data_IF_515965697822
#
_entry.id   IF_515965697822
#
_cell.length_a   1.000
_cell.length_b   1.000
_cell.length_c   1.000
_cell.angle_alpha   90.00
_cell.angle_beta   90.00
_cell.angle_gamma   90.00
#
_symmetry.space_group_name_H-M   'P 1'
#
loop_
_entity.id
_entity.type
_entity.pdbx_description
1 polymer ?
#
# COMPACT_ATOMS: atom_id res chain seq x y z
N UNK A 1 17.65 2.47 29.48
CA UNK A 1 17.13 1.78 29.11
C UNK A 1 16.73 3.10 27.71
N UNK A 2 17.35 2.80 26.39
CA UNK A 2 16.87 3.76 25.58
C UNK A 2 15.40 3.58 25.11
N UNK A 3 15.35 4.98 24.04
CA UNK A 3 13.70 4.99 24.11
C UNK A 3 13.46 3.83 22.61
N UNK A 4 13.63 3.13 22.18
CA UNK A 4 13.58 1.86 21.13
C UNK A 4 13.48 1.17 21.72
N UNK A 5 14.14 0.99 22.85
CA UNK A 5 14.14 -0.92 23.96
C UNK A 5 12.64 -0.66 24.61
N UNK A 6 12.50 0.37 25.09
CA UNK A 6 11.17 0.68 26.12
C UNK A 6 9.96 0.56 25.06
N UNK A 7 10.16 0.61 23.09
CA UNK A 7 8.99 -0.11 22.52
C UNK A 7 8.66 -0.94 22.46
N UNK A 8 9.83 -1.60 22.32
CA UNK A 8 10.68 -3.18 22.11
C UNK A 8 9.03 -4.01 23.68
N UNK A 9 9.53 -3.41 24.35
CA UNK A 9 9.10 -3.73 26.04
C UNK A 9 7.32 -3.60 25.77
N UNK A 10 7.04 -2.56 25.30
CA UNK A 10 5.66 -2.04 25.30
C UNK A 10 4.94 -2.71 23.88
N UNK A 11 6.01 -3.72 23.09
CA UNK A 11 4.82 -4.39 22.20
C UNK A 11 4.69 -5.59 23.08
N UNK A 12 5.93 -6.13 23.28
CA UNK A 12 5.59 -7.53 24.10
C UNK A 12 4.54 -7.58 24.79
N UNK A 13 4.17 -6.21 26.30
CA UNK A 13 3.50 -6.19 26.91
C UNK A 13 1.63 -5.99 26.14
N UNK A 14 1.76 -5.73 25.03
CA UNK A 14 0.47 -5.61 24.27
C UNK A 14 0.34 -7.08 23.97
N UNK A 15 1.51 -8.27 24.17
CA UNK A 15 1.08 -10.01 23.67
C UNK A 15 1.48 -9.98 21.93
N UNK A 16 2.28 -8.71 21.46
CA UNK A 16 2.70 -8.98 20.46
C UNK A 16 3.77 -9.36 19.87
N UNK A 17 4.89 -10.31 19.38
CA UNK A 17 6.01 -10.87 18.93
C UNK A 17 6.58 -9.05 18.25
N UNK A 18 7.69 -9.17 19.59
CA UNK A 18 8.70 -7.51 18.86
C UNK A 18 9.15 -7.69 18.26
N UNK A 19 9.65 -9.16 17.39
CA UNK A 19 10.85 -8.70 16.16
C UNK A 19 9.54 -8.37 15.06
N UNK A 20 8.46 -8.40 14.90
CA UNK A 20 7.56 -7.59 13.99
C UNK A 20 7.50 -6.02 14.14
N UNK A 21 8.18 -5.60 14.97
CA UNK A 21 8.30 -4.19 15.36
C UNK A 21 10.16 -3.82 14.64
N UNK A 22 10.03 -3.11 13.29
CA UNK A 22 11.57 -3.53 12.75
C UNK A 22 12.52 -1.94 13.70
N UNK A 23 13.58 -2.51 13.61
CA UNK A 23 14.47 -1.42 14.37
C UNK A 23 14.33 -0.07 14.07
N UNK A 24 14.21 0.87 15.33
CA UNK A 24 14.43 2.18 15.28
C UNK A 24 13.01 2.77 14.96
N UNK A 25 11.73 1.68 15.62
CA UNK A 25 10.63 1.83 15.68
C UNK A 25 9.94 2.47 16.83
N UNK A 26 8.43 2.64 16.74
CA UNK A 26 7.88 2.51 17.53
C UNK A 26 5.97 2.16 17.33
N UNK A 27 5.22 1.21 17.96
CA UNK A 27 4.22 1.10 18.28
C UNK A 27 2.91 2.47 18.49
N UNK A 28 1.71 2.02 17.26
CA UNK A 28 0.50 3.17 17.50
C UNK A 28 -0.17 2.34 17.23
N UNK A 29 -1.31 2.73 17.73
CA UNK A 29 -3.13 2.36 17.63
C UNK A 29 -3.44 3.12 16.89
N UNK A 30 -2.91 4.66 16.71
CA UNK A 30 -3.64 5.48 15.41
C UNK A 30 -3.42 5.28 14.35
N UNK A 31 -3.87 6.07 13.13
CA UNK A 31 -3.29 6.14 11.58
C UNK A 31 -2.67 6.96 11.66
N UNK A 32 -1.42 7.51 11.96
CA UNK A 32 -0.86 8.78 11.54
C UNK A 32 -0.85 9.15 9.86
N UNK A 33 -1.41 10.19 10.08
CA UNK A 33 -1.50 10.93 8.15
C UNK A 33 -0.72 11.49 7.90
N UNK A 34 -0.40 11.03 6.97
CA UNK A 34 1.32 11.74 6.12
C UNK A 34 0.61 11.71 4.70
N UNK A 35 1.14 13.43 3.85
CA UNK A 35 0.55 13.59 2.83
C UNK A 35 1.96 14.53 2.14
N UNK A 36 2.19 13.84 0.68
CA UNK A 36 3.18 14.47 0.21
C UNK A 36 2.88 15.62 -0.78
N UNK A 37 2.05 16.21 -0.49
CA UNK A 37 1.11 17.52 -1.04
C UNK A 37 -0.26 17.61 -0.59
N UNK A 38 -1.10 18.61 -1.33
CA UNK A 38 -2.44 18.75 -0.89
C UNK A 38 -3.30 17.49 -1.37
N UNK A 39 -4.53 17.15 -0.25
CA UNK A 39 -5.28 15.76 -0.74
C UNK A 39 -6.65 16.74 -1.51
N UNK A 40 -6.05 15.49 -2.72
CA UNK A 40 -7.23 15.98 -3.94
C UNK A 40 -8.62 15.49 -3.54
N UNK A 41 -9.28 16.58 -4.42
CA UNK A 41 -10.89 16.63 -4.41
C UNK A 41 -11.14 16.16 -5.26
N UNK A 42 -12.13 15.35 -5.57
CA UNK A 42 -12.77 14.67 -7.26
C UNK A 42 -14.32 15.14 -6.49
N UNK A 43 -14.63 15.35 -7.91
CA UNK A 43 -15.89 15.22 -8.73
C UNK A 43 -16.39 14.11 -8.97
N UNK A 44 -18.03 13.68 -8.66
CA UNK A 44 -18.28 12.65 -8.84
C UNK A 44 -17.74 12.03 -10.44
N UNK A 45 -17.47 10.84 -10.84
CA UNK A 45 -16.86 10.43 -11.93
C UNK A 45 -15.65 11.40 -12.66
N UNK A 46 -14.86 11.88 -11.79
CA UNK A 46 -13.44 12.54 -12.01
C UNK A 46 -12.38 11.85 -11.58
N UNK A 47 -12.60 10.37 -10.93
CA UNK A 47 -11.32 9.42 -10.50
C UNK A 47 -11.39 8.49 -11.33
N UNK A 48 -9.53 8.43 -11.45
CA UNK A 48 -9.87 7.21 -13.05
C UNK A 48 -8.68 6.32 -12.11
N UNK A 49 -8.23 5.29 -12.43
CA UNK A 49 -6.99 4.30 -12.79
C UNK A 49 -6.43 3.91 -13.70
N UNK A 50 -5.47 4.26 -14.48
CA UNK A 50 -5.37 3.85 -15.27
C UNK A 50 -4.07 2.99 -15.74
N UNK A 51 -3.57 1.54 -15.84
CA UNK A 51 -2.35 0.26 -16.13
C UNK A 51 -2.30 0.30 -17.52
N UNK A 52 -1.14 0.93 -17.48
CA UNK A 52 0.13 1.08 -18.83
C UNK A 52 1.37 0.36 -18.69
N UNK A 53 2.24 0.61 -19.96
CA UNK A 53 3.28 0.26 -19.69
C UNK A 53 3.72 -0.54 -20.23
N UNK A 54 4.55 -1.74 -19.96
CA UNK A 54 4.85 -3.12 -20.57
C UNK A 54 3.98 -4.31 -20.24
N UNK A 55 2.68 -4.05 -20.93
CA UNK A 55 1.94 -4.84 -20.75
C UNK A 55 1.12 -5.06 -22.29
N UNK A 56 -0.01 -5.91 -22.40
CA UNK A 56 -0.69 -6.36 -23.60
C UNK A 56 -1.98 -5.56 -24.87
N UNK A 57 -2.65 -5.22 -22.86
CA UNK A 57 -3.80 -4.71 -23.62
C UNK A 57 -4.31 -3.39 -21.85
N UNK A 58 -3.39 -2.50 -22.21
CA UNK A 58 -3.58 -0.96 -21.63
C UNK A 58 -5.38 -0.34 -21.11
N UNK A 59 -5.24 -0.20 -20.19
CA UNK A 59 -6.87 0.14 -19.68
C UNK A 59 -6.89 1.12 -18.69
N UNK A 60 -7.90 2.02 -18.40
CA UNK A 60 -8.64 2.93 -17.86
C UNK A 60 -10.04 2.50 -17.18
N UNK A 61 -10.07 2.57 -15.96
CA UNK A 61 -11.15 2.37 -15.14
C UNK A 61 -11.74 3.35 -14.19
N UNK A 62 -12.78 4.02 -14.02
CA UNK A 62 -13.37 4.80 -13.41
C UNK A 62 -13.61 4.20 -11.64
N UNK A 63 -13.90 4.43 -10.44
CA UNK A 63 -14.45 4.24 -9.17
C UNK A 63 -15.52 3.13 -9.04
N UNK A 64 -16.55 3.43 -9.74
CA UNK A 64 -17.71 2.33 -9.80
C UNK A 64 -16.90 1.06 -10.43
N UNK A 65 -16.37 1.03 -11.44
CA UNK A 65 -15.77 -0.02 -12.23
C UNK A 65 -14.95 -0.70 -11.40
N UNK A 66 -13.78 0.09 -10.58
CA UNK A 66 -12.69 -0.45 -9.36
C UNK A 66 -14.00 -1.00 -8.36
N UNK A 67 -14.65 -0.76 -7.87
CA UNK A 67 -15.50 -1.39 -7.11
C UNK A 67 -16.19 -2.45 -7.10
N UNK A 68 -16.91 -2.42 -8.41
CA UNK A 68 -17.07 -3.65 -8.54
C UNK A 68 -16.10 -4.71 -9.13
N UNK A 69 -15.03 -4.65 -9.12
CA UNK A 69 -14.24 -5.93 -8.85
C UNK A 69 -14.29 -6.70 -7.85
N UNK A 70 -13.91 -7.79 -7.66
CA UNK A 70 -13.99 -9.37 -6.73
C UNK A 70 -12.69 -8.06 -5.52
N UNK A 71 -13.32 -8.00 -4.49
CA UNK A 71 -12.26 -7.53 -3.11
C UNK A 71 -11.89 -8.78 -2.58
N UNK A 72 -11.00 -8.27 -1.98
CA UNK A 72 -10.21 -9.42 -0.87
C UNK A 72 -10.33 -8.80 0.75
N UNK A 73 -10.19 -9.26 1.65
CA UNK A 73 -9.88 -8.64 2.87
C UNK A 73 -8.03 -9.64 3.27
N UNK A 74 -7.36 -8.77 3.49
CA UNK A 74 -6.12 -9.06 4.60
C UNK A 74 -5.57 -8.31 6.00
N UNK A 75 -4.98 -8.78 6.45
CA UNK A 75 -4.56 -8.42 8.48
C UNK A 75 -3.40 -8.22 7.69
N UNK A 76 -2.52 -7.25 7.49
CA UNK A 76 -1.24 -7.03 7.60
C UNK A 76 -0.94 -5.91 8.28
N UNK A 77 0.61 -5.84 8.98
CA UNK A 77 1.43 -4.77 9.48
C UNK A 77 1.89 -3.64 8.45
N UNK A 78 1.62 -2.46 8.98
CA UNK A 78 1.44 -1.40 8.01
C UNK A 78 3.82 -0.66 8.81
N UNK A 79 4.11 -0.13 8.03
CA UNK A 79 5.86 0.25 9.15
C UNK A 79 5.74 1.49 7.98
N UNK A 80 6.14 2.59 8.52
CA UNK A 80 6.22 3.82 7.77
C UNK A 80 7.94 4.07 8.12
N UNK A 81 9.04 4.66 7.18
CA UNK A 81 9.60 5.20 7.53
C UNK A 81 10.00 6.69 8.39
N UNK A 82 9.01 7.17 8.66
CA UNK A 82 8.64 7.89 9.39
C UNK A 82 8.56 7.60 11.12
N UNK A 83 9.25 6.13 11.21
CA UNK A 83 9.14 5.21 12.44
C UNK A 83 8.32 4.90 13.24
N UNK A 84 7.12 5.24 12.67
CA UNK A 84 5.83 4.40 13.15
C UNK A 84 5.55 2.80 12.44
N UNK A 85 5.03 1.77 13.33
CA UNK A 85 4.69 1.01 12.59
C UNK A 85 3.02 0.77 13.65
N UNK A 86 1.68 -0.01 12.58
CA UNK A 86 0.61 -0.32 12.65
C UNK A 86 0.11 -1.62 12.72
N UNK A 87 0.10 -2.59 13.77
CA UNK A 87 0.00 -3.93 13.89
C UNK A 87 -1.52 -4.10 13.36
N UNK A 88 -1.74 -5.73 12.30
CA UNK A 88 -3.10 -5.93 12.40
C UNK A 88 -3.95 -4.95 11.54
N UNK A 89 -3.25 -4.32 11.06
CA UNK A 89 -3.86 -3.69 10.19
C UNK A 89 -5.14 -3.93 9.01
N UNK A 90 -6.28 -4.34 9.07
CA UNK A 90 -7.40 -4.66 7.98
C UNK A 90 -7.45 -4.13 6.83
N UNK A 91 -7.32 -4.18 5.91
CA UNK A 91 -7.00 -3.58 4.21
C UNK A 91 -7.96 -4.42 3.47
N UNK A 92 -8.79 -3.91 2.53
CA UNK A 92 -9.65 -4.41 1.92
C UNK A 92 -9.74 -3.39 0.71
N UNK A 93 -9.55 -4.13 -0.53
CA UNK A 93 -9.51 -3.61 -1.92
C UNK A 93 -9.39 -4.74 -2.93
N UNK A 94 -9.28 -4.54 -4.46
CA UNK A 94 -8.61 -5.24 -5.46
C UNK A 94 -7.18 -5.95 -5.50
N UNK A 95 -7.54 -7.20 -5.64
CA UNK A 95 -5.49 -7.35 -6.05
C UNK A 95 -5.06 -6.80 -7.05
N UNK A 96 -3.99 -6.51 -6.83
CA UNK A 96 -3.06 -6.14 -8.10
C UNK A 96 -2.99 -6.61 -8.74
N UNK A 97 -2.69 -7.98 -8.83
CA UNK A 97 -2.72 -9.04 -9.45
C UNK A 97 -3.80 -9.31 -10.44
N UNK A 98 -5.24 -9.32 -10.32
CA UNK A 98 -6.18 -9.06 -10.62
C UNK A 98 -5.78 -8.34 -12.10
N UNK A 99 -5.38 -6.70 -11.63
CA UNK A 99 -5.31 -6.03 -12.36
C UNK A 99 -4.39 -6.14 -13.86
N UNK A 100 -2.71 -7.00 -12.97
CA UNK A 100 -2.10 -7.13 -14.08
C UNK A 100 -2.65 -8.44 -15.04
N UNK A 101 -3.50 -9.57 -14.46
CA UNK A 101 -3.70 -10.50 -15.38
C UNK A 101 -4.79 -9.45 -16.58
N UNK A 102 -5.73 -8.94 -15.91
CA UNK A 102 -6.26 -8.29 -17.03
C UNK A 102 -5.72 -7.13 -18.18
N UNK A 103 -4.46 -6.58 -17.66
CA UNK A 103 -3.06 -6.12 -18.29
C UNK A 103 -2.54 -6.95 -19.23
N UNK A 104 -2.07 -8.02 -19.47
CA UNK A 104 -1.63 -8.84 -19.57
C UNK A 104 -0.19 -8.50 -19.66
N UNK A 105 0.89 -8.15 -18.19
CA UNK A 105 1.93 -7.88 -18.21
C UNK A 105 2.72 -8.42 -19.19
N UNK A 106 3.71 -7.97 -20.09
CA UNK A 106 4.69 -8.40 -20.68
C UNK A 106 6.31 -9.58 -20.08
N UNK A 107 6.37 -10.36 -20.96
CA UNK A 107 8.30 -11.41 -20.10
C UNK A 107 8.68 -9.97 -19.83
N UNK A 108 8.82 -9.01 -20.45
CA UNK A 108 9.97 -7.81 -20.17
C UNK A 108 9.85 -6.96 -19.32
N UNK A 109 8.60 -6.92 -18.69
CA UNK A 109 8.51 -5.87 -17.12
C UNK A 109 8.91 -6.54 -16.21
N UNK A 110 9.90 -5.71 -15.16
CA UNK A 110 10.58 -5.88 -14.10
C UNK A 110 10.22 -5.44 -12.81
N UNK A 111 8.92 -4.05 -13.03
CA UNK A 111 9.33 -3.24 -12.02
C UNK A 111 7.49 -2.94 -12.24
N UNK A 112 6.79 -2.55 -11.07
CA UNK A 112 5.69 -2.34 -11.24
C UNK A 112 5.95 0.09 -10.80
N UNK A 113 5.39 0.79 -11.47
CA UNK A 113 5.42 1.99 -10.61
C UNK A 113 3.80 2.81 -10.71
N UNK A 114 4.09 2.89 -9.57
CA UNK A 114 2.70 3.92 -8.72
C UNK A 114 2.93 4.89 -9.28
N UNK A 115 1.77 5.85 -9.93
CA UNK A 115 1.69 7.13 -9.81
C UNK A 115 -0.04 7.54 -9.18
N UNK A 116 0.68 8.42 -8.46
CA UNK A 116 -0.86 9.66 -8.11
C UNK A 116 -0.53 11.09 -8.32
N UNK A 117 -1.20 11.66 -7.46
CA UNK A 117 -1.48 13.26 -7.76
C UNK A 117 -0.07 13.86 -6.87
N UNK A 118 0.06 15.09 -7.33
CA UNK A 118 1.09 16.29 -6.96
C UNK A 118 2.58 15.49 -7.33
N UNK A 119 2.49 14.27 -7.84
CA UNK A 119 3.93 14.20 -8.48
C UNK A 119 3.99 12.46 -7.85
N UNK A 120 3.65 12.27 -6.88
CA UNK A 120 4.09 11.45 -6.03
C UNK A 120 4.14 9.90 -7.24
N UNK A 121 5.42 9.27 -6.34
CA UNK A 121 5.29 7.80 -7.24
C UNK A 121 6.66 6.98 -6.48
N UNK A 122 5.77 5.82 -7.20
CA UNK A 122 6.89 4.79 -5.94
C UNK A 122 6.83 3.53 -7.01
N UNK A 123 8.02 2.50 -6.94
CA UNK A 123 8.08 1.41 -7.56
C UNK A 123 8.21 0.54 -6.55
N UNK A 124 8.02 -0.81 -7.37
CA UNK A 124 8.25 -2.11 -6.59
C UNK A 124 8.78 -3.17 -7.93
N UNK A 125 9.51 -4.51 -7.23
CA UNK A 125 9.72 -5.13 -7.79
C UNK A 125 8.38 -5.73 -8.59
N UNK A 126 8.30 -6.79 -10.05
CA UNK A 126 7.13 -7.35 -9.79
C UNK A 126 7.17 -8.75 -9.27
N UNK A 127 8.01 -9.20 -8.57
CA UNK A 127 7.97 -10.25 -7.31
C UNK A 127 7.56 -9.92 -6.20
N UNK A 128 7.31 -8.72 -5.88
CA UNK A 128 6.43 -8.30 -4.55
C UNK A 128 5.08 -8.31 -4.72
N UNK A 129 4.58 -7.66 -5.68
CA UNK A 129 3.17 -7.82 -6.71
C UNK A 129 2.60 -8.45 -6.89
N UNK A 130 3.25 -9.98 -7.16
CA UNK A 130 2.47 -11.23 -7.54
C UNK A 130 2.00 -12.20 -6.73
#
# INVERSE_FOLDING_TARGET
>A
MGFFDRNRAEVEAKGFDPKRLPPGQYLTERFPVLHVGDVPTYEAGEWTLTVTGEVASPFTIDYEQLVALPSVTLTTDIHCVTKWSKFDTQWKGVRVRDLFEQAGIKPEATHLMAHAEYGYTANLPLADAT
#
